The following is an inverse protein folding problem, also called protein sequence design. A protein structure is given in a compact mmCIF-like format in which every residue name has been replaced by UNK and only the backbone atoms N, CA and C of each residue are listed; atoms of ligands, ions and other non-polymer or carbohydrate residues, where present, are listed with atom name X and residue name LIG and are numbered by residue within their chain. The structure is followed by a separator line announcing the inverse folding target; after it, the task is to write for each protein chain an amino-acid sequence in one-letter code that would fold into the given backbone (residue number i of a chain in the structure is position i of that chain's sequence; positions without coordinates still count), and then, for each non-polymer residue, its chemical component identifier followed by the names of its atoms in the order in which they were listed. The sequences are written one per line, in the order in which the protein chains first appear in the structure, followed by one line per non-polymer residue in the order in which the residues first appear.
data_IF_053913677658
#
_entry.id   IF_053913677658
#
_cell.length_a   1.000
_cell.length_b   1.000
_cell.length_c   1.000
_cell.angle_alpha   90.00
_cell.angle_beta   90.00
_cell.angle_gamma   90.00
#
_symmetry.space_group_name_H-M   'P 1'
#
loop_
_entity.id
_entity.type
_entity.pdbx_description
1 polymer ?
#
# COMPACT_ATOMS: atom_id res chain seq x y z
N UNK A 1 11.67 10.96 -11.70
CA UNK A 1 12.33 9.90 -10.94
C UNK A 1 12.81 9.08 -11.78
N UNK A 2 14.23 8.65 -11.41
CA UNK A 2 15.30 7.80 -12.05
C UNK A 2 14.40 6.08 -12.24
N UNK A 3 13.77 5.53 -13.02
CA UNK A 3 13.64 3.95 -13.36
C UNK A 3 15.05 4.23 -14.09
N UNK A 4 15.85 3.38 -13.49
CA UNK A 4 17.35 2.54 -13.89
C UNK A 4 16.46 1.28 -15.17
N UNK A 5 16.94 1.58 -16.59
CA UNK A 5 16.63 0.28 -17.49
C UNK A 5 18.55 -0.34 -17.51
N UNK A 6 18.21 -1.65 -17.56
CA UNK A 6 19.61 -2.01 -18.02
C UNK A 6 19.70 -2.89 -19.20
N UNK A 7 21.15 -2.58 -19.41
CA UNK A 7 21.45 -3.21 -21.17
C UNK A 7 21.10 -4.49 -21.34
N UNK A 8 20.35 -4.97 -22.82
CA UNK A 8 19.77 -6.37 -22.68
C UNK A 8 20.93 -7.59 -23.18
N UNK A 9 21.82 -7.25 -22.08
CA UNK A 9 23.06 -8.62 -22.09
C UNK A 9 22.46 -9.93 -22.09
N UNK A 10 21.21 -10.29 -21.02
CA UNK A 10 21.33 -11.30 -20.94
C UNK A 10 19.30 -11.40 -20.61
N UNK A 11 19.06 -12.67 -20.64
CA UNK A 11 17.73 -12.47 -20.37
C UNK A 11 17.10 -12.14 -19.54
N UNK A 12 17.92 -12.24 -18.30
CA UNK A 12 17.00 -11.66 -17.25
C UNK A 12 17.27 -10.11 -16.96
N UNK A 13 18.60 -9.22 -17.87
CA UNK A 13 18.69 -8.18 -17.61
C UNK A 13 17.63 -7.29 -19.20
N UNK A 14 17.45 -7.98 -19.88
CA UNK A 14 16.63 -7.84 -20.64
C UNK A 14 15.87 -6.60 -20.67
N UNK A 15 14.95 -6.89 -19.95
CA UNK A 15 13.58 -6.12 -19.45
C UNK A 15 13.65 -5.45 -17.88
N UNK A 16 14.69 -5.59 -17.57
CA UNK A 16 15.27 -5.47 -15.76
C UNK A 16 14.49 -4.03 -16.19
N UNK A 17 13.76 -3.44 -15.40
CA UNK A 17 13.96 -1.91 -14.57
C UNK A 17 13.58 -1.78 -13.63
N UNK A 18 14.34 -1.23 -12.38
CA UNK A 18 14.35 -1.27 -11.25
C UNK A 18 14.26 0.92 -10.90
N UNK A 19 13.87 0.79 -9.66
CA UNK A 19 14.10 2.24 -9.39
C UNK A 19 15.65 2.28 -8.97
N UNK A 20 16.00 3.80 -8.87
CA UNK A 20 17.36 4.48 -9.31
C UNK A 20 17.71 4.62 -7.34
N UNK A 21 17.18 4.88 -6.87
CA UNK A 21 16.67 5.27 -5.45
C UNK A 21 17.26 6.86 -5.01
N UNK A 22 17.37 7.31 -6.15
CA UNK A 22 17.62 8.57 -5.67
C UNK A 22 17.59 9.30 -4.85
N UNK A 23 16.12 9.33 -4.14
CA UNK A 23 15.64 9.91 -2.83
C UNK A 23 15.52 9.49 -1.55
N UNK A 24 16.98 8.27 -1.34
CA UNK A 24 16.98 7.86 -0.31
C UNK A 24 17.97 8.68 0.49
N UNK A 25 18.30 9.06 1.38
CA UNK A 25 19.11 9.74 2.26
C UNK A 25 20.23 9.10 3.27
N UNK A 26 19.54 7.40 3.64
CA UNK A 26 20.31 6.91 4.64
C UNK A 26 20.37 5.43 4.22
N UNK A 27 21.38 4.67 4.18
CA UNK A 27 21.40 2.88 3.57
C UNK A 27 21.33 1.96 4.57
N UNK A 28 21.27 2.69 6.30
CA UNK A 28 20.75 1.52 7.11
C UNK A 28 19.53 2.03 7.80
N UNK A 29 18.12 1.55 8.32
CA UNK A 29 17.64 1.95 9.05
C UNK A 29 18.03 2.27 10.82
N UNK A 30 16.98 2.99 10.96
CA UNK A 30 17.35 3.15 12.79
C UNK A 30 17.00 1.78 13.74
N UNK A 31 18.14 1.24 14.10
CA UNK A 31 17.32 -0.30 14.85
C UNK A 31 16.86 -0.07 16.18
N UNK A 32 16.26 0.62 16.98
CA UNK A 32 15.00 0.97 18.46
C UNK A 32 13.62 1.14 17.76
N UNK A 33 13.46 1.25 15.94
CA UNK A 33 12.46 0.96 15.49
C UNK A 33 12.25 0.08 14.16
N UNK A 34 12.24 -1.52 14.74
CA UNK A 34 13.37 -2.74 14.13
C UNK A 34 12.66 -4.03 14.92
N UNK A 35 11.75 -4.50 14.02
CA UNK A 35 11.43 -5.70 14.99
C UNK A 35 11.42 -6.82 13.80
N UNK A 36 11.82 -8.21 14.54
CA UNK A 36 12.11 -9.03 13.62
C UNK A 36 10.38 -9.57 12.74
N UNK A 37 10.38 -10.12 11.57
CA UNK A 37 9.30 -10.22 10.74
C UNK A 37 9.34 -11.51 10.46
N UNK A 38 8.64 -12.37 10.97
CA UNK A 38 8.44 -14.07 10.97
C UNK A 38 7.97 -14.02 9.44
N UNK A 39 8.37 -14.82 9.12
CA UNK A 39 7.45 -15.48 7.49
C UNK A 39 6.26 -16.51 8.26
N UNK A 40 5.31 -16.70 7.83
CA UNK A 40 4.55 -17.68 8.15
C UNK A 40 4.02 -18.66 6.99
N UNK A 41 4.68 -18.21 5.75
CA UNK A 41 4.43 -19.43 4.64
C UNK A 41 3.16 -18.91 4.08
N UNK A 42 2.15 -18.43 4.78
CA UNK A 42 0.50 -18.11 3.82
C UNK A 42 -0.17 -18.88 4.93
N UNK A 43 0.34 -19.17 5.87
CA UNK A 43 -0.68 -19.91 7.22
C UNK A 43 -1.02 -18.65 8.35
N UNK A 44 -1.94 -19.21 8.56
CA UNK A 44 -2.98 -18.56 9.53
C UNK A 44 -2.35 -18.83 11.00
N UNK A 45 -3.04 -18.17 12.06
CA UNK A 45 -3.05 -18.53 13.17
C UNK A 45 -3.05 -20.21 13.46
N UNK A 46 -3.84 -20.98 13.41
CA UNK A 46 -4.38 -22.35 13.25
C UNK A 46 -3.72 -23.49 12.71
N UNK A 47 -2.56 -22.79 11.80
CA UNK A 47 -1.98 -23.26 10.94
C UNK A 47 -2.21 -24.07 9.57
N UNK A 48 -3.15 -23.40 9.18
CA UNK A 48 -3.85 -23.75 7.65
C UNK A 48 -3.42 -22.64 6.83
N UNK A 49 -3.38 -23.46 5.79
CA UNK A 49 -2.88 -22.56 4.45
C UNK A 49 -4.26 -21.48 4.04
N UNK A 50 -4.08 -20.36 4.27
CA UNK A 50 -5.45 -19.35 3.23
C UNK A 50 -4.78 -18.99 2.61
N UNK A 51 -3.90 -18.50 2.16
CA UNK A 51 -3.04 -17.87 1.14
C UNK A 51 -1.99 -18.71 0.11
N UNK A 52 -2.11 -19.00 -0.73
CA UNK A 52 -1.22 -20.29 -1.67
C UNK A 52 0.04 -18.85 -2.21
N UNK A 53 1.02 -19.93 -2.78
CA UNK A 53 2.49 -19.82 -3.15
C UNK A 53 3.12 -18.58 -2.30
N UNK A 54 3.03 -18.91 -0.99
CA UNK A 54 3.79 -17.72 -0.07
C UNK A 54 4.97 -18.64 0.27
N UNK A 55 6.06 -18.00 0.42
CA UNK A 55 7.09 -19.22 1.35
C UNK A 55 8.58 -18.69 0.66
N UNK A 56 9.93 -19.16 1.48
CA UNK A 56 10.79 -18.55 1.11
C UNK A 56 11.19 -16.71 0.96
N UNK A 57 12.07 -16.66 0.14
CA UNK A 57 12.69 -15.43 -0.15
C UNK A 57 13.29 -14.65 1.14
N UNK A 58 13.92 -13.67 0.91
CA UNK A 58 15.10 -12.69 2.21
C UNK A 58 14.44 -12.43 3.20
N UNK A 59 15.18 -12.77 4.03
CA UNK A 59 14.94 -12.36 5.45
C UNK A 59 14.44 -10.79 5.66
N UNK A 60 13.36 -10.59 6.60
CA UNK A 60 13.33 -8.92 6.76
C UNK A 60 13.62 -8.40 7.88
N UNK A 61 13.49 -7.38 8.20
CA UNK A 61 12.50 -6.91 9.48
C UNK A 61 11.21 -5.69 9.29
N UNK A 62 10.37 -5.24 10.15
CA UNK A 62 9.43 -4.57 9.74
C UNK A 62 9.77 -4.04 10.87
N UNK A 63 9.73 -2.08 10.13
CA UNK A 63 9.73 -0.74 10.69
C UNK A 63 8.32 -0.75 11.25
N UNK A 64 8.64 -0.39 12.68
CA UNK A 64 7.88 -0.05 12.82
C UNK A 64 6.86 1.59 12.57
N UNK A 65 5.94 1.63 11.59
CA UNK A 65 5.38 3.22 11.25
C UNK A 65 4.04 3.61 12.36
N UNK A 66 4.26 4.94 12.60
CA UNK A 66 3.04 5.74 13.39
C UNK A 66 2.42 6.13 12.58
N UNK A 67 1.04 4.86 12.02
CA UNK A 67 0.11 5.31 11.22
C UNK A 67 -1.26 6.28 12.34
N UNK A 68 -1.04 6.50 13.72
CA UNK A 68 -1.89 7.26 14.12
C UNK A 68 -1.76 8.41 14.26
N UNK A 69 -0.51 9.11 14.35
CA UNK A 69 -0.14 10.37 14.52
C UNK A 69 -0.09 11.41 15.63
N UNK A 70 -0.16 10.63 16.73
CA UNK A 70 -0.99 10.88 18.21
C UNK A 70 -0.01 11.88 19.12
N UNK A 71 0.89 12.26 18.22
CA UNK A 71 1.96 13.81 19.06
C UNK A 71 1.26 15.27 17.87
N UNK A 72 0.27 15.14 18.89
CA UNK A 72 -0.56 16.71 18.22
C UNK A 72 0.09 17.61 18.64
N UNK A 73 -0.16 18.96 17.97
CA UNK A 73 1.15 20.24 18.23
C UNK A 73 2.37 20.20 18.46
N UNK A 74 3.22 19.16 18.56
CA UNK A 74 4.70 18.81 18.52
C UNK A 74 5.38 18.41 17.26
N UNK A 75 6.00 19.86 16.94
CA UNK A 75 7.14 19.63 15.54
C UNK A 75 7.76 18.67 15.67
N UNK A 76 7.64 17.90 14.07
CA UNK A 76 9.11 16.91 14.20
C UNK A 76 9.79 17.22 12.92
N UNK A 77 11.08 17.03 13.04
CA UNK A 77 11.68 17.40 12.08
C UNK A 77 11.73 16.20 11.07
N UNK A 78 11.98 16.35 9.74
CA UNK A 78 12.50 14.85 8.94
C UNK A 78 13.90 14.81 8.55
N UNK A 79 14.65 13.66 9.35
CA UNK A 79 15.86 13.39 9.16
C UNK A 79 16.91 12.81 8.63
N UNK A 80 16.01 10.98 7.94
CA UNK A 80 15.87 10.79 6.69
C UNK A 80 15.14 10.32 5.77
N UNK A 81 15.16 9.79 4.57
CA UNK A 81 14.20 9.09 3.40
C UNK A 81 14.94 7.85 3.76
N UNK A 82 14.07 6.68 4.13
CA UNK A 82 14.85 5.27 3.25
C UNK A 82 13.86 4.34 2.63
N UNK A 83 14.33 3.05 2.11
CA UNK A 83 13.62 2.01 1.86
C UNK A 83 12.97 0.80 3.05
N UNK A 84 11.85 0.80 2.75
CA UNK A 84 11.54 -0.24 3.47
C UNK A 84 11.06 -1.69 2.59
N UNK A 85 11.68 -2.80 2.64
CA UNK A 85 11.25 -3.95 1.79
C UNK A 85 9.62 -4.24 2.40
N UNK A 86 9.07 -4.01 3.06
CA UNK A 86 7.54 -4.78 3.48
C UNK A 86 7.06 -3.69 2.98
N UNK A 87 7.20 -2.75 2.02
CA UNK A 87 5.79 -1.98 1.30
C UNK A 87 6.35 -1.11 0.16
N UNK A 88 5.39 -0.65 -0.72
CA UNK A 88 6.25 0.09 -1.88
C UNK A 88 6.84 1.43 -1.47
N UNK A 89 6.23 2.22 -0.24
CA UNK A 89 6.48 3.32 -0.32
C UNK A 89 7.65 3.56 -0.06
N UNK A 90 8.40 5.04 0.20
CA UNK A 90 9.26 5.01 1.15
C UNK A 90 8.94 5.45 1.85
N UNK A 91 9.77 5.48 3.62
CA UNK A 91 9.48 5.83 4.79
C UNK A 91 10.32 7.23 5.27
N UNK A 92 9.99 8.07 6.02
CA UNK A 92 10.83 8.91 6.54
C UNK A 92 10.97 8.46 8.29
N UNK A 93 12.36 9.05 8.42
CA UNK A 93 12.49 9.22 10.04
C UNK A 93 12.30 10.28 10.47
N UNK A 94 11.50 10.72 11.55
CA UNK A 94 11.43 12.24 12.14
C UNK A 94 11.56 12.35 13.41
N UNK A 95 12.51 13.22 13.65
CA UNK A 95 12.59 13.56 15.20
C UNK A 95 11.87 14.51 15.55
N UNK A 96 10.88 14.75 16.77
CA UNK A 96 10.17 15.25 17.65
C UNK A 96 11.36 16.30 18.11
N UNK A 97 10.66 17.12 18.66
CA UNK A 97 11.06 18.00 19.87
C UNK A 97 11.46 17.64 21.03
N UNK A 98 11.03 16.48 21.38
CA UNK A 98 11.16 16.18 22.38
C UNK A 98 12.44 14.57 22.19
N UNK A 99 13.28 14.57 21.21
CA UNK A 99 14.00 13.72 20.69
C UNK A 99 13.35 12.78 20.59
N UNK A 100 12.05 11.83 20.74
CA UNK A 100 11.42 10.91 20.09
C UNK A 100 11.40 11.01 18.57
N UNK A 101 12.42 9.40 18.01
CA UNK A 101 12.59 9.05 16.54
C UNK A 101 11.33 8.12 16.43
N UNK A 102 10.56 8.31 14.95
CA UNK A 102 9.39 7.72 14.72
C UNK A 102 9.62 7.75 12.94
N UNK A 103 8.98 6.44 12.61
CA UNK A 103 8.68 6.09 11.00
C UNK A 103 7.81 6.78 11.07
N UNK A 104 7.58 7.42 9.33
CA UNK A 104 6.10 7.91 8.78
C UNK A 104 6.11 7.11 7.61
N UNK A 105 5.26 6.93 7.21
CA UNK A 105 4.87 7.03 5.44
C UNK A 105 5.85 8.17 4.72
N UNK A 106 6.70 8.63 3.77
CA UNK A 106 7.11 9.54 3.35
C UNK A 106 6.22 10.51 2.43
N UNK A 107 5.38 11.46 2.01
CA UNK A 107 5.26 12.02 1.15
C UNK A 107 6.02 12.33 -0.25
N UNK A 108 5.54 12.36 -1.47
CA UNK A 108 6.13 13.13 -2.48
C UNK A 108 6.66 14.10 -2.02
N UNK A 109 7.89 13.95 -2.62
CA UNK A 109 7.92 15.91 -2.50
C UNK A 109 9.14 16.46 -1.26
N UNK A 110 9.05 15.16 0.29
CA UNK A 110 9.71 15.52 1.40
C UNK A 110 10.71 15.52 1.26
N UNK A 111 11.51 16.58 1.71
CA UNK A 111 12.56 17.16 1.98
C UNK A 111 13.46 16.87 3.68
N UNK A 112 14.60 15.83 3.73
CA UNK A 112 15.33 15.98 4.77
C UNK A 112 15.31 17.83 5.17
N UNK A 113 14.95 18.11 6.67
CA UNK A 113 15.22 19.55 7.64
C UNK A 113 13.73 19.25 7.75
N UNK A 114 12.82 19.38 6.83
CA UNK A 114 11.54 19.47 6.70
C UNK A 114 10.87 19.19 7.96
N UNK A 115 10.20 20.51 8.42
CA UNK A 115 9.40 20.18 9.52
C UNK A 115 7.84 19.92 9.11
N UNK A 116 7.39 18.83 9.97
CA UNK A 116 6.05 18.44 10.00
C UNK A 116 5.55 18.47 11.28
N UNK A 117 4.16 18.57 11.28
CA UNK A 117 2.99 18.57 12.36
C UNK A 117 2.00 17.71 12.57
N UNK A 118 1.64 17.49 13.52
CA UNK A 118 -0.22 16.77 13.35
C UNK A 118 -0.87 17.97 14.60
N UNK A 119 -2.27 17.50 14.43
CA UNK A 119 -3.30 17.85 15.39
C UNK A 119 -4.39 18.90 14.55
N UNK A 120 -5.01 19.35 15.53
CA UNK A 120 -5.43 20.64 14.77
C UNK A 120 -5.22 21.94 14.57
N UNK A 121 -5.53 22.56 14.00
CA UNK A 121 -5.46 23.86 13.95
C UNK A 121 -3.84 23.86 13.18
N UNK A 122 -3.07 22.81 12.57
CA UNK A 122 -2.17 23.04 12.18
C UNK A 122 -2.26 23.51 10.39
N UNK A 123 -1.30 24.43 9.88
CA UNK A 123 -1.42 24.40 8.64
C UNK A 123 -1.24 23.22 7.98
N UNK A 124 -2.19 23.63 6.39
CA UNK A 124 -2.42 22.34 5.60
C UNK A 124 -1.62 22.02 4.53
N UNK A 125 0.00 22.00 5.15
CA UNK A 125 1.49 21.87 4.53
C UNK A 125 1.59 20.41 4.23
N UNK A 126 2.65 20.09 2.91
CA UNK A 126 2.80 18.79 2.54
C UNK A 126 3.58 18.23 4.02
N UNK A 127 3.01 16.92 4.17
CA UNK A 127 3.34 15.56 5.40
C UNK A 127 2.61 16.62 6.54
N UNK A 128 2.05 17.31 7.07
CA UNK A 128 1.32 17.43 8.10
C UNK A 128 -0.17 16.56 7.98
N UNK A 129 -0.47 16.11 9.37
CA UNK A 129 -1.46 15.32 9.63
C UNK A 129 -2.48 16.31 10.29
N UNK A 130 -3.45 15.93 9.87
CA UNK A 130 -4.69 16.94 10.28
C UNK A 130 -6.68 16.52 10.00
N UNK A 131 -7.11 16.82 10.94
CA UNK A 131 -8.57 16.50 10.74
C UNK A 131 -9.02 16.46 8.92
N UNK A 132 -9.95 16.09 8.80
CA UNK A 132 -10.96 16.35 7.28
C UNK A 132 -11.59 17.09 7.43
N UNK A 133 -11.60 18.02 8.54
CA UNK A 133 -12.33 19.28 8.58
C UNK A 133 -11.74 20.46 8.52
N UNK A 134 -10.60 20.30 8.37
CA UNK A 134 -9.35 21.40 8.55
C UNK A 134 -8.47 21.45 7.24
N UNK A 135 -8.62 20.58 6.64
CA UNK A 135 -8.19 20.10 5.08
C UNK A 135 -8.94 21.39 4.21
N UNK A 136 -8.32 22.04 3.24
CA UNK A 136 -9.22 22.52 1.86
C UNK A 136 -10.01 21.42 1.16
N UNK A 137 -10.58 21.86 0.62
CA UNK A 137 -11.34 21.33 -0.02
C UNK A 137 -10.66 21.19 -1.43
N UNK A 138 -10.84 20.12 -2.44
CA UNK A 138 -9.58 20.06 -3.45
C UNK A 138 -8.38 19.27 -3.75
N UNK A 139 -7.81 19.17 -1.86
CA UNK A 139 -6.58 18.80 -1.69
C UNK A 139 -6.39 17.53 -1.27
N UNK A 140 -5.19 16.85 -2.31
CA UNK A 140 -4.75 15.65 -2.20
C UNK A 140 -4.57 15.10 -0.58
N UNK A 141 -4.77 14.09 -0.21
CA UNK A 141 -4.45 13.48 1.07
C UNK A 141 -4.24 12.01 0.73
N UNK A 142 -3.46 11.73 1.82
CA UNK A 142 -2.92 9.99 1.87
C UNK A 142 -2.74 9.53 3.27
N UNK A 143 -2.47 8.82 3.68
CA UNK A 143 -2.44 7.58 5.09
C UNK A 143 -4.06 8.36 5.92
N UNK A 144 -5.32 7.64 5.02
CA UNK A 144 -6.95 8.54 5.58
C UNK A 144 -6.97 7.32 6.63
N UNK A 145 -7.33 7.78 7.89
CA UNK A 145 -8.15 6.92 8.45
C UNK A 145 -9.62 6.58 8.32
N UNK A 146 -10.46 5.35 8.63
CA UNK A 146 -11.60 5.23 8.08
C UNK A 146 -12.61 5.45 9.69
N UNK A 147 -12.08 5.64 10.83
CA UNK A 147 -12.56 5.74 12.05
C UNK A 147 -12.17 6.59 12.96
N UNK A 148 -11.67 7.53 13.60
CA UNK A 148 -11.03 8.42 14.30
C UNK A 148 -11.20 7.43 15.56
N UNK A 149 -9.40 7.93 14.93
CA UNK A 149 -8.60 7.07 16.32
C UNK A 149 -8.42 5.96 15.66
N UNK A 150 -8.16 5.08 14.37
CA UNK A 150 -7.94 4.01 13.92
C UNK A 150 -6.87 3.31 13.65
N UNK A 151 -6.23 4.62 13.25
CA UNK A 151 -4.64 5.37 12.28
C UNK A 151 -5.32 5.25 10.69
N UNK A 152 -3.92 5.39 9.93
CA UNK A 152 -4.14 5.22 8.22
C UNK A 152 -4.78 3.80 7.89
N UNK A 153 -5.52 3.67 7.41
CA UNK A 153 -6.30 2.94 6.78
C UNK A 153 -6.03 2.73 5.09
N UNK A 154 -6.58 4.22 4.86
CA UNK A 154 -6.06 3.73 2.70
C UNK A 154 -5.17 5.45 2.47
N UNK A 155 -5.07 4.32 1.18
CA UNK A 155 -3.79 5.43 0.69
C UNK A 155 -2.44 5.30 1.26
N UNK A 156 -2.12 4.50 1.12
CA UNK A 156 -0.82 4.03 2.06
C UNK A 156 0.26 3.30 0.86
N UNK A 157 -0.32 2.62 -0.10
CA UNK A 157 1.04 2.37 -1.04
C UNK A 157 1.58 3.61 -1.90
N UNK A 158 2.62 3.29 -2.66
CA UNK A 158 3.47 3.71 -3.55
C UNK A 158 2.56 4.81 -4.61
N UNK A 159 2.60 6.34 -4.79
CA UNK A 159 2.03 7.02 -5.70
C UNK A 159 0.16 6.99 -5.51
N UNK A 160 -0.29 6.65 -4.25
CA UNK A 160 -1.44 6.55 -4.39
C UNK A 160 -1.78 7.60 -3.19
N UNK A 161 -3.10 8.33 -3.60
CA UNK A 161 -3.70 9.68 -3.25
C UNK A 161 -5.55 9.63 -2.77
N UNK A 162 -5.86 10.63 -1.74
CA UNK A 162 -7.30 10.31 -2.71
C UNK A 162 -7.78 12.45 -2.29
N UNK A 163 -8.50 12.43 -3.23
CA UNK A 163 -9.00 14.35 -3.05
C UNK A 163 -9.92 14.02 -2.54
N UNK A 164 -9.74 15.23 -1.45
CA UNK A 164 -10.94 15.76 -0.50
C UNK A 164 -11.79 16.77 -1.75
N UNK A 165 -13.01 16.16 -2.19
CA UNK A 165 -13.84 16.63 -3.26
C UNK A 165 -15.25 17.78 -2.41
N UNK A 166 -15.24 17.25 -1.08
CA UNK A 166 -16.60 18.08 -0.80
C UNK A 166 -16.47 17.79 0.52
N UNK A 167 -16.89 18.53 1.72
CA UNK A 167 -17.71 18.57 2.83
C UNK A 167 -19.04 18.30 3.44
N UNK A 168 -19.63 17.86 3.68
CA UNK A 168 -21.38 17.56 3.94
C UNK A 168 -21.35 17.48 5.27
N UNK A 169 -21.66 18.12 6.01
CA UNK A 169 -21.89 18.07 7.75
C UNK A 169 -21.11 17.35 7.99
N UNK A 170 -21.19 15.91 9.08
CA UNK A 170 -20.31 15.42 9.58
C UNK A 170 -19.71 14.34 8.53
N UNK A 171 -19.44 14.41 7.46
CA UNK A 171 -18.74 13.37 6.02
C UNK A 171 -18.03 14.27 5.37
N UNK A 172 -16.84 13.97 5.15
CA UNK A 172 -15.79 14.21 3.95
C UNK A 172 -16.03 13.21 2.96
N UNK A 173 -16.15 13.51 1.88
CA UNK A 173 -16.56 13.06 0.49
C UNK A 173 -14.65 13.09 0.00
N UNK A 174 -14.62 11.72 0.04
CA UNK A 174 -13.13 11.34 -0.85
C UNK A 174 -13.41 10.85 -2.02
N UNK A 175 -12.46 10.88 -3.03
CA UNK A 175 -12.43 10.47 -4.71
C UNK A 175 -10.95 9.96 -4.27
N UNK A 176 -11.57 8.47 -4.73
CA UNK A 176 -10.40 7.34 -4.63
C UNK A 176 -9.27 6.99 -5.66
N UNK A 177 -8.56 6.63 -6.05
CA UNK A 177 -7.69 6.61 -7.52
C UNK A 177 -8.54 5.86 -8.26
N UNK A 178 -9.31 4.61 -7.10
CA UNK A 178 -9.78 3.46 -8.14
C UNK A 178 -11.10 4.14 -9.17
N UNK A 179 -11.52 5.82 -8.78
CA UNK A 179 -12.82 6.00 -8.95
C UNK A 179 -13.78 6.01 -8.36
N UNK A 180 -13.84 5.21 -7.31
CA UNK A 180 -14.77 5.17 -6.04
C UNK A 180 -14.86 6.76 -5.44
N UNK A 181 -15.94 6.88 -5.08
CA UNK A 181 -16.50 8.29 -4.37
C UNK A 181 -17.09 7.94 -3.07
N UNK A 182 -16.40 7.89 -2.10
CA UNK A 182 -16.93 7.58 -1.14
C UNK A 182 -17.31 8.55 0.68
N UNK A 183 -18.08 8.52 1.41
CA UNK A 183 -18.16 9.37 2.66
C UNK A 183 -16.91 9.03 3.67
N UNK A 184 -16.24 9.58 4.76
CA UNK A 184 -15.49 9.41 5.70
C UNK A 184 -15.62 10.64 6.78
N UNK A 185 -15.91 10.31 7.74
CA UNK A 185 -16.47 11.53 8.93
C UNK A 185 -15.06 12.50 8.77
N UNK A 186 -15.55 13.81 9.33
CA UNK A 186 -14.99 14.48 9.09
C UNK A 186 -13.33 14.84 10.35
N UNK A 187 -14.05 13.92 11.35
CA UNK A 187 -13.52 13.83 12.29
C UNK A 187 -11.93 12.68 12.36
N UNK A 188 -12.38 12.22 11.54
CA UNK A 188 -10.75 11.44 10.50
C UNK A 188 -9.57 11.84 10.43
N UNK A 189 -8.40 11.40 10.34
CA UNK A 189 -7.14 12.42 10.38
C UNK A 189 -6.84 11.90 8.72
N UNK A 190 -6.07 12.50 8.16
CA UNK A 190 -5.33 12.30 6.99
C UNK A 190 -3.95 13.40 6.28
N UNK A 191 -3.47 13.02 6.19
CA UNK A 191 -2.04 13.51 5.54
C UNK A 191 -1.47 14.13 4.75
N UNK A 192 -1.59 15.41 4.43
CA UNK A 192 -1.49 16.53 3.70
C UNK A 192 -0.58 15.43 2.11
N UNK A 193 -1.36 15.81 1.13
CA UNK A 193 0.16 15.57 -0.27
C UNK A 193 -0.55 13.61 -1.08
N UNK A 194 0.44 13.48 -1.43
CA UNK A 194 0.65 11.95 -1.81
C UNK A 194 1.19 10.97 -1.91
N UNK A 195 1.36 10.05 -1.70
CA UNK A 195 2.38 8.96 -1.38
C UNK A 195 4.11 9.21 -2.41
N UNK A 196 4.77 9.18 -1.72
CA UNK A 196 6.06 9.13 -2.39
C UNK A 196 5.87 7.31 -3.30
N UNK A 197 7.54 7.48 -4.43
CA UNK A 197 7.47 6.41 -5.59
C UNK A 197 6.79 6.09 -6.46
N UNK A 198 6.01 6.86 -6.74
CA UNK A 198 4.93 6.62 -7.18
C UNK A 198 5.32 6.25 -8.87
N UNK A 199 6.54 5.79 -9.25
CA UNK A 199 6.70 4.79 -10.36
C UNK A 199 6.89 3.49 -10.06
N UNK A 200 6.61 3.10 -9.01
CA UNK A 200 6.74 1.68 -8.88
C UNK A 200 6.02 0.91 -9.71
N UNK A 201 4.84 1.15 -10.20
CA UNK A 201 4.53 0.69 -11.17
C UNK A 201 5.08 -0.21 -12.40
N UNK A 202 6.39 1.21 -12.75
CA UNK A 202 7.00 0.97 -13.78
C UNK A 202 8.18 -0.03 -13.57
N UNK A 203 8.29 -0.57 -12.61
CA UNK A 203 9.54 -1.78 -11.88
C UNK A 203 9.54 -2.35 -12.73
N UNK A 204 10.37 -3.31 -13.36
CA UNK A 204 10.05 -4.67 -14.06
C UNK A 204 11.16 -5.65 -13.41
N UNK A 205 10.80 -6.70 -12.86
CA UNK A 205 12.05 -7.56 -12.29
C UNK A 205 12.88 -8.14 -13.17
N UNK A 206 12.22 -8.70 -14.74
CA UNK A 206 13.04 -9.01 -15.35
C UNK A 206 13.47 -10.68 -15.80
N UNK A 207 12.69 -11.18 -14.24
CA UNK A 207 13.23 -12.48 -14.09
C UNK A 207 12.23 -13.35 -13.01
N UNK A 208 11.87 -14.35 -13.84
CA UNK A 208 11.38 -15.15 -12.52
C UNK A 208 11.87 -15.38 -10.74
N UNK A 209 12.93 -15.53 -10.61
CA UNK A 209 13.90 -15.79 -9.66
C UNK A 209 13.92 -14.50 -8.88
N UNK A 210 13.84 -12.95 -9.20
CA UNK A 210 13.46 -11.85 -8.44
C UNK A 210 11.76 -12.11 -7.95
N UNK A 211 11.15 -12.94 -8.47
CA UNK A 211 9.59 -13.03 -7.48
C UNK A 211 9.90 -13.75 -6.36
N UNK A 212 10.52 -15.07 -6.62
CA UNK A 212 11.25 -15.88 -5.62
C UNK A 212 11.63 -15.18 -4.05
N UNK A 213 12.91 -14.40 -4.27
CA UNK A 213 13.28 -13.30 -3.16
C UNK A 213 12.24 -12.62 -2.66
N UNK A 214 11.13 -12.12 -3.34
CA UNK A 214 10.23 -11.81 -2.33
C UNK A 214 9.41 -12.64 -1.57
N UNK A 215 9.32 -13.84 -1.86
CA UNK A 215 8.47 -14.89 -0.88
C UNK A 215 7.43 -15.22 -1.94
N UNK A 216 7.41 -14.96 -3.49
CA UNK A 216 6.17 -15.62 -4.37
C UNK A 216 6.85 -16.65 -4.99
N UNK A 217 5.96 -17.90 -4.57
CA UNK A 217 6.01 -18.76 -5.70
C UNK A 217 5.78 -18.81 -6.83
N UNK A 218 6.08 -19.95 -7.34
CA UNK A 218 5.64 -19.99 -8.87
C UNK A 218 3.68 -20.69 -8.78
N UNK A 219 2.94 -19.88 -9.66
CA UNK A 219 1.47 -20.17 -9.71
C UNK A 219 1.30 -21.44 -10.79
N UNK A 220 0.26 -22.75 -10.40
CA UNK A 220 -0.48 -23.55 -11.08
C UNK A 220 -1.52 -22.69 -11.60
N UNK A 221 -1.95 -23.21 -12.66
CA UNK A 221 -3.41 -22.64 -13.27
C UNK A 221 -4.40 -23.79 -12.70
N UNK A 222 -5.36 -23.65 -12.96
CA UNK A 222 -6.15 -24.58 -12.40
C UNK A 222 -6.74 -25.61 -13.38
N UNK A 223 -6.67 -25.36 -14.90
CA UNK A 223 -6.77 -26.13 -16.34
C UNK A 223 -5.21 -27.19 -16.15
N UNK A 224 -4.43 -27.50 -15.19
CA UNK A 224 -3.35 -28.32 -15.12
C UNK A 224 -3.41 -29.12 -13.76
N UNK A 225 -4.49 -29.47 -12.96
CA UNK A 225 -4.11 -29.80 -11.89
C UNK A 225 -5.60 -30.97 -12.37
N UNK A 226 -5.54 -31.78 -10.94
CA UNK A 226 -6.46 -32.93 -11.60
C UNK A 226 -8.16 -32.49 -10.85
N UNK A 227 -8.85 -33.07 -11.59
CA UNK A 227 -10.63 -32.93 -11.15
C UNK A 227 -11.00 -32.69 -9.53
N UNK A 228 -10.00 -32.96 -8.84
CA UNK A 228 -10.50 -33.25 -7.32
C UNK A 228 -9.58 -31.94 -6.73
N UNK A 229 -8.41 -31.36 -7.42
CA UNK A 229 -8.20 -30.21 -6.81
C UNK A 229 -8.55 -29.03 -7.50
N UNK A 230 -9.45 -28.63 -8.57
CA UNK A 230 -9.97 -27.62 -9.33
C UNK A 230 -10.81 -28.10 -10.03
N UNK A 231 -11.60 -26.95 -10.08
CA UNK A 231 -13.63 -27.47 -11.00
C UNK A 231 -12.79 -27.37 -12.60
N UNK A 232 -11.66 -26.98 -12.94
CA UNK A 232 -10.88 -26.60 -14.28
C UNK A 232 -10.00 -27.66 -14.67
N UNK A 233 -9.95 -28.66 -13.42
CA UNK A 233 -8.81 -29.79 -13.75
C UNK A 233 -9.34 -31.03 -14.43
N UNK A 234 -8.56 -31.96 -15.11
CA UNK A 234 -8.52 -32.97 -15.64
C UNK A 234 -8.44 -33.17 -17.24
N UNK A 235 -9.07 -33.76 -18.00
CA UNK A 235 -9.24 -34.43 -19.48
C UNK A 235 -8.03 -34.44 -19.99
N UNK A 236 -7.83 -35.17 -21.02
CA UNK A 236 -6.65 -35.71 -21.95
C UNK A 236 -6.44 -34.42 -22.82
N UNK A 237 -4.66 -34.07 -22.96
CA UNK A 237 -3.97 -33.46 -23.35
C UNK A 237 -4.44 -31.83 -22.85
N UNK A 238 -4.75 -31.22 -23.42
CA UNK A 238 -4.99 -29.39 -23.38
C UNK A 238 -6.44 -29.26 -23.29
N UNK A 239 -6.86 -29.63 -22.42
CA UNK A 239 -8.41 -29.25 -22.22
C UNK A 239 -8.87 -27.72 -21.74
N UNK A 240 -10.02 -27.29 -21.86
CA UNK A 240 -9.95 -25.69 -22.15
C UNK A 240 -10.75 -25.70 -20.31
N UNK A 241 -11.03 -26.33 -20.13
CA UNK A 241 -11.83 -26.65 -18.36
C UNK A 241 -13.00 -26.12 -18.36
N UNK A 242 -13.43 -25.74 -19.57
CA UNK A 242 -15.01 -25.24 -19.66
C UNK A 242 -15.11 -23.47 -19.50
N UNK A 243 -16.09 -22.81 -18.98
CA UNK A 243 -16.52 -21.84 -17.97
C UNK A 243 -15.01 -21.44 -16.87
N UNK A 244 -14.23 -20.35 -17.09
CA UNK A 244 -13.35 -20.08 -15.79
C UNK A 244 -14.23 -19.94 -15.13
N UNK A 245 -13.66 -21.07 -13.75
CA UNK A 245 -14.34 -21.20 -12.46
C UNK A 245 -12.75 -20.59 -11.17
N UNK A 246 -12.82 -19.98 -10.14
CA UNK A 246 -12.04 -20.34 -9.32
C UNK A 246 -11.84 -21.79 -8.57
N UNK A 247 -10.97 -21.76 -7.79
CA UNK A 247 -10.83 -23.29 -6.91
C UNK A 247 -12.42 -23.46 -6.15
N UNK A 248 -13.19 -22.35 -5.94
CA UNK A 248 -14.27 -22.39 -5.16
C UNK A 248 -15.30 -22.68 -5.82
N UNK A 249 -15.19 -22.53 -7.07
CA UNK A 249 -16.52 -23.09 -8.20
C UNK A 249 -17.14 -21.57 -8.87
N UNK A 250 -16.55 -20.71 -7.80
CA UNK A 250 -17.16 -19.42 -8.36
C UNK A 250 -16.68 -18.77 -9.65
N UNK A 251 -17.22 -18.65 -10.38
CA UNK A 251 -17.16 -17.88 -11.79
C UNK A 251 -16.06 -16.62 -11.15
N UNK A 252 -14.86 -17.03 -12.21
CA UNK A 252 -13.23 -16.14 -12.23
C UNK A 252 -13.59 -15.03 -12.99
N UNK A 253 -14.23 -14.40 -13.76
CA UNK A 253 -14.75 -13.25 -14.68
C UNK A 253 -16.11 -12.63 -14.82
N UNK A 254 -15.57 -11.50 -14.18
CA UNK A 254 -17.61 -10.57 -13.83
C UNK A 254 -18.51 -10.93 -12.66
N UNK A 255 -18.12 -11.53 -12.65
CA UNK A 255 -18.56 -12.42 -10.46
C UNK A 255 -18.12 -10.76 -9.94
N UNK A 256 -19.22 -10.27 -9.27
CA UNK A 256 -19.23 -9.57 -8.02
C UNK A 256 -19.17 -10.22 -6.86
N UNK A 257 -17.64 -9.60 -6.57
CA UNK A 257 -17.31 -10.79 -4.94
C UNK A 257 -17.43 -9.48 -3.96
N UNK A 258 -18.18 -8.42 -3.77
CA UNK A 258 -18.26 -7.85 -2.62
C UNK A 258 -19.70 -8.32 -2.05
N UNK A 259 -19.60 -8.17 -1.21
CA UNK A 259 -21.07 -8.70 -0.25
C UNK A 259 -21.65 -7.38 -0.37
N UNK A 260 -22.89 -7.46 -0.79
CA UNK A 260 -24.71 -6.43 -1.02
C UNK A 260 -24.55 -5.97 -0.01
N UNK A 261 -24.89 -6.64 1.34
CA UNK A 261 -25.29 -6.57 2.90
C UNK A 261 -24.36 -6.13 3.39
N UNK A 262 -22.78 -5.54 3.14
CA UNK A 262 -21.63 -5.22 3.71
C UNK A 262 -22.54 -3.49 4.40
N UNK A 263 -21.95 -3.34 5.80
CA UNK A 263 -22.56 -2.34 6.50
C UNK A 263 -21.53 -1.19 5.57
N UNK A 264 -20.92 -1.24 5.36
CA UNK A 264 -19.59 -0.16 5.05
C UNK A 264 -20.46 -0.13 3.54
N UNK A 265 -21.38 -0.39 2.24
CA UNK A 265 -21.94 0.11 1.19
C UNK A 265 -22.61 1.51 1.36
N UNK A 266 -23.11 1.45 2.73
CA UNK A 266 -24.04 3.18 2.98
C UNK A 266 -22.57 4.50 2.96
N UNK A 267 -21.55 4.08 3.11
CA UNK A 267 -20.32 4.65 3.04
C UNK A 267 -20.00 4.96 1.71
N UNK A 268 -20.68 4.49 0.37
CA UNK A 268 -20.15 4.39 -1.01
C UNK A 268 -20.96 5.27 -1.83
N UNK A 269 -20.95 6.71 -2.65
CA UNK A 269 -21.65 7.49 -3.31
C UNK A 269 -21.66 7.11 -4.29
N UNK A 270 -20.49 6.80 -5.01
CA UNK A 270 -20.68 6.22 -6.25
C UNK A 270 -19.23 5.10 -6.69
N UNK A 271 -19.77 3.82 -7.48
CA UNK A 271 -18.92 3.00 -7.70
C UNK A 271 -17.79 3.46 -8.56
N UNK A 272 -16.54 2.81 -8.75
CA UNK A 272 -15.82 3.11 -10.07
C UNK A 272 -16.67 2.14 -11.36
N UNK A 273 -16.75 3.39 -12.60
CA UNK A 273 -17.10 2.86 -13.53
C UNK A 273 -16.15 1.58 -14.48
N UNK A 274 -17.47 1.04 -14.80
CA UNK A 274 -16.23 -0.22 -15.57
C UNK A 274 -15.84 0.61 -16.75
N UNK A 275 -14.80 0.69 -17.32
CA UNK A 275 -14.12 0.97 -19.25
C UNK A 275 -14.66 -0.38 -19.40
#
# INVERSE_FOLDING_TARGET
MAIRKFKPTTPGTRNKAISAFDEITAKRPYKPLLEPLKSTGGRNNTGQMTVRYRGGGHKRMYRIIDFLRTKDNIKATVKTIEYDPNRSARIALVEYEDGVKKYIIAPAGIKVGQIIESGSGVAPELGNCLPLAEIPVGTLVHNIELRPGQGAAMARSAGTFAQLAAREGNFAILRLPSGETRMVLVTCRATVGTVSNADHNLESFGKAGRNRWFGRRPHNRGVVMNPVDHPMGGGEGRASGGHPRSRKGLPAKGYKTRNPKATSNKFIIERRKKK
#
